data_IF_596595075642
#
_entry.id   IF_596595075642
#
_cell.length_a   1.000
_cell.length_b   1.000
_cell.length_c   1.000
_cell.angle_alpha   90.00
_cell.angle_beta   90.00
_cell.angle_gamma   90.00
#
_symmetry.space_group_name_H-M   'P 1'
#
loop_
_entity.id
_entity.type
_entity.pdbx_description
1 polymer ?
#
# COMPACT_ATOMS: atom_id res chain seq x y z
N UNK A 1 20.79 42.13 -17.63
CA UNK A 1 21.09 41.43 -15.84
C UNK A 1 19.61 40.28 -15.55
N UNK A 2 18.18 40.52 -15.70
CA UNK A 2 17.08 40.30 -15.46
C UNK A 2 17.38 38.38 -15.71
N UNK A 3 17.16 38.09 -16.64
CA UNK A 3 16.75 37.22 -16.94
C UNK A 3 17.47 35.76 -16.39
N UNK A 4 18.89 36.53 -15.35
CA UNK A 4 19.90 34.83 -14.78
C UNK A 4 19.01 34.68 -13.15
N UNK A 5 18.32 35.71 -13.00
CA UNK A 5 17.51 35.72 -11.65
C UNK A 5 16.22 34.40 -11.90
N UNK A 6 15.38 34.92 -13.11
CA UNK A 6 14.10 34.16 -13.24
C UNK A 6 14.66 32.62 -13.57
N UNK A 7 15.57 32.20 -14.20
CA UNK A 7 16.21 30.76 -14.43
C UNK A 7 16.42 30.54 -12.83
N UNK A 8 17.54 30.93 -11.81
CA UNK A 8 18.03 31.08 -10.35
C UNK A 8 16.39 30.63 -9.82
N UNK A 9 15.52 31.21 -9.64
CA UNK A 9 14.21 30.82 -9.33
C UNK A 9 13.51 29.91 -9.61
N UNK A 10 13.40 29.50 -10.99
CA UNK A 10 12.78 28.52 -11.78
C UNK A 10 13.82 26.91 -11.39
N UNK A 11 14.89 27.36 -11.33
CA UNK A 11 16.11 25.81 -10.66
C UNK A 11 15.40 25.59 -8.78
N UNK A 12 15.48 27.08 -8.48
CA UNK A 12 15.11 26.61 -6.91
C UNK A 12 13.69 26.15 -6.42
N UNK A 13 12.78 26.42 -7.62
CA UNK A 13 11.34 26.35 -7.60
C UNK A 13 11.43 24.67 -7.60
N UNK A 14 12.20 24.12 -8.24
CA UNK A 14 11.95 22.75 -9.24
C UNK A 14 12.71 22.03 -8.28
N UNK A 15 14.06 22.19 -7.57
CA UNK A 15 14.54 21.53 -6.41
C UNK A 15 13.76 21.46 -5.30
N UNK A 16 13.43 22.67 -4.70
CA UNK A 16 12.08 22.06 -3.73
C UNK A 16 10.66 21.43 -3.93
N UNK A 17 10.49 21.37 -5.13
CA UNK A 17 9.29 20.69 -5.29
C UNK A 17 9.85 19.38 -5.21
N UNK A 18 11.20 18.97 -6.02
CA UNK A 18 11.73 17.43 -5.86
C UNK A 18 12.47 17.09 -4.80
N UNK A 19 12.88 17.80 -3.90
CA UNK A 19 12.98 17.66 -2.42
C UNK A 19 11.79 16.87 -2.04
N UNK A 20 10.43 17.88 -1.69
CA UNK A 20 9.35 17.92 -1.37
C UNK A 20 8.44 16.47 -1.39
N UNK A 21 8.96 15.86 -2.82
CA UNK A 21 8.20 14.66 -3.25
C UNK A 21 9.27 13.61 -3.14
N UNK A 22 10.53 13.95 -2.69
CA UNK A 22 11.68 12.65 -2.07
C UNK A 22 11.40 12.72 -0.95
N UNK A 23 10.65 13.23 0.15
CA UNK A 23 10.21 13.87 1.34
C UNK A 23 8.67 12.56 1.92
N UNK A 24 8.17 13.32 0.76
CA UNK A 24 6.47 12.18 0.57
C UNK A 24 6.47 11.14 0.58
N UNK A 25 7.59 10.40 -0.23
CA UNK A 25 7.87 9.18 -0.54
C UNK A 25 8.37 8.46 0.18
N UNK A 26 9.60 9.20 0.77
CA UNK A 26 10.28 8.57 1.95
C UNK A 26 9.40 8.54 3.15
N UNK A 27 7.66 9.78 3.13
CA UNK A 27 7.22 9.74 4.63
C UNK A 27 6.60 8.35 4.52
N UNK A 28 5.67 7.69 3.30
CA UNK A 28 5.18 6.55 3.02
C UNK A 28 5.83 5.37 2.87
N UNK A 29 6.83 5.28 2.75
CA UNK A 29 7.32 3.87 2.53
C UNK A 29 7.21 3.00 3.44
N UNK A 30 6.36 1.86 3.54
CA UNK A 30 6.44 0.46 3.92
C UNK A 30 8.01 0.20 4.44
N UNK A 31 8.52 -0.16 5.79
CA UNK A 31 9.13 -0.60 6.42
C UNK A 31 9.05 -2.30 6.61
N UNK A 32 7.92 -2.88 7.48
CA UNK A 32 7.62 -3.94 8.14
C UNK A 32 5.89 -3.96 8.21
N UNK A 33 5.72 -5.31 7.76
CA UNK A 33 4.24 -5.37 8.40
C UNK A 33 4.28 -6.80 9.05
N UNK A 34 4.02 -6.87 10.05
CA UNK A 34 4.41 -7.88 11.19
C UNK A 34 2.46 -8.31 11.55
N UNK A 35 2.76 -9.60 12.24
CA UNK A 35 1.14 -9.96 12.50
C UNK A 35 1.11 -9.68 14.24
N UNK A 36 0.24 -9.83 14.42
CA UNK A 36 0.30 -9.94 16.13
C UNK A 36 -1.55 -11.11 16.78
N UNK A 37 -0.69 -11.75 16.59
CA UNK A 37 -2.08 -12.79 17.30
C UNK A 37 -2.53 -12.28 18.66
N UNK A 38 -3.59 -11.73 18.93
CA UNK A 38 -4.24 -12.27 19.95
C UNK A 38 -5.84 -12.51 19.95
N UNK A 39 -7.05 -12.12 20.10
CA UNK A 39 -8.40 -12.94 20.12
C UNK A 39 -8.71 -12.41 18.56
N UNK A 40 -8.59 -11.23 18.26
CA UNK A 40 -8.51 -10.58 17.03
C UNK A 40 -6.95 -10.55 16.02
N UNK A 41 -7.12 -10.78 14.66
CA UNK A 41 -5.93 -10.97 14.16
C UNK A 41 -5.57 -9.69 13.65
N UNK A 42 -4.76 -8.86 14.49
CA UNK A 42 -3.92 -7.57 14.00
C UNK A 42 -2.95 -7.75 13.36
N UNK A 43 -3.09 -6.90 12.46
CA UNK A 43 -1.92 -6.51 11.01
C UNK A 43 -1.03 -4.92 11.50
N UNK A 44 0.11 -5.27 11.90
CA UNK A 44 0.70 -4.18 12.60
C UNK A 44 1.67 -3.83 11.53
N UNK A 45 1.44 -2.66 10.67
CA UNK A 45 1.90 -1.92 9.31
C UNK A 45 3.30 -0.96 9.94
N UNK A 46 3.94 -1.04 9.87
CA UNK A 46 5.23 -0.10 10.55
C UNK A 46 5.58 0.72 8.76
N UNK A 47 5.33 2.29 8.81
CA UNK A 47 5.79 2.97 7.98
C UNK A 47 6.80 3.56 8.49
N UNK A 48 8.06 4.21 7.72
CA UNK A 48 8.77 4.67 8.62
C UNK A 48 9.03 6.05 9.68
N UNK A 49 7.87 6.01 9.78
CA UNK A 49 7.38 7.33 11.10
C UNK A 49 5.78 6.97 11.67
N UNK A 50 5.26 5.64 11.36
CA UNK A 50 4.15 5.99 11.76
C UNK A 50 3.74 4.42 11.94
N UNK A 51 2.89 3.57 13.16
CA UNK A 51 2.75 2.17 13.12
C UNK A 51 1.51 2.13 13.57
N UNK A 52 0.64 1.26 11.94
CA UNK A 52 -0.64 1.51 12.35
C UNK A 52 -1.09 0.06 12.86
N UNK A 53 -2.00 -0.09 13.68
CA UNK A 53 -2.68 -1.02 14.05
C UNK A 53 -4.26 -1.12 13.07
N UNK A 54 -4.29 -2.59 12.39
CA UNK A 54 -4.98 -2.62 11.74
C UNK A 54 -6.07 -4.11 12.40
N UNK A 55 -6.95 -4.02 12.69
CA UNK A 55 -7.58 -5.23 13.10
C UNK A 55 -8.29 -5.60 12.06
N UNK A 56 -7.92 -7.19 11.51
CA UNK A 56 -8.21 -7.47 10.47
C UNK A 56 -10.08 -8.69 10.28
N UNK A 57 -10.54 -8.13 9.61
CA UNK A 57 -11.90 -9.37 9.46
C UNK A 57 -12.14 -10.04 8.20
N UNK A 58 -11.97 -10.13 7.12
CA UNK A 58 -11.19 -10.40 5.87
C UNK A 58 -10.26 -10.25 5.31
N UNK A 59 -9.54 -11.09 5.05
CA UNK A 59 -8.14 -10.97 4.60
C UNK A 59 -7.81 -11.69 2.71
N UNK A 60 -7.45 -11.26 1.93
CA UNK A 60 -7.21 -12.03 0.87
C UNK A 60 -5.53 -11.99 -0.05
N UNK A 61 -5.59 -12.97 -0.47
CA UNK A 61 -3.90 -12.97 -1.15
C UNK A 61 -3.93 -12.57 -2.48
N UNK A 62 -3.70 -11.55 -2.77
CA UNK A 62 -3.83 -10.58 -4.64
C UNK A 62 -2.41 -10.11 -5.04
N UNK A 63 -2.61 -10.18 -5.95
CA UNK A 63 -1.58 -9.13 -6.56
C UNK A 63 -2.40 -7.59 -7.04
N UNK A 64 -1.21 -6.78 -6.92
CA UNK A 64 -1.31 -5.37 -6.49
C UNK A 64 -2.01 -4.97 -8.74
N UNK A 65 -1.86 -5.55 -9.37
CA UNK A 65 -2.31 -5.22 -10.88
C UNK A 65 -3.86 -5.67 -11.27
N UNK A 66 -4.52 -6.70 -9.67
CA UNK A 66 -5.55 -6.87 -9.50
C UNK A 66 -6.05 -6.00 -8.74
N UNK A 67 -6.00 -5.29 -8.04
CA UNK A 67 -6.85 -4.33 -6.61
C UNK A 67 -6.72 -3.22 -7.38
N UNK A 68 -5.07 -2.65 -8.18
CA UNK A 68 -5.34 -1.41 -8.07
C UNK A 68 -5.14 -1.16 -9.87
N UNK A 69 -5.81 -1.36 -10.49
CA UNK A 69 -6.12 -1.48 -12.04
C UNK A 69 -7.02 0.03 -12.50
N UNK A 70 -5.91 1.05 -12.26
CA UNK A 70 -5.80 2.54 -12.85
C UNK A 70 -6.46 2.18 -13.85
N UNK A 71 -8.13 2.39 -14.28
CA UNK A 71 -8.22 2.24 -15.95
C UNK A 71 -8.71 3.36 -16.14
N UNK A 72 -7.83 4.22 -17.25
CA UNK A 72 -8.12 5.99 -17.72
C UNK A 72 -8.76 5.41 -19.15
N UNK A 73 -10.05 5.91 -19.71
CA UNK A 73 -10.46 5.52 -20.62
C UNK A 73 -10.41 3.78 -21.92
N UNK A 74 -10.42 3.19 -21.05
CA UNK A 74 -9.92 1.46 -21.48
C UNK A 74 -8.40 1.31 -20.98
N UNK A 75 -7.78 2.23 -21.30
CA UNK A 75 -6.39 1.79 -20.91
C UNK A 75 -5.63 1.65 -19.68
N UNK A 76 -4.74 0.01 -19.45
CA UNK A 76 -4.74 -0.19 -17.99
C UNK A 76 -3.24 0.86 -17.92
N UNK A 77 -3.53 1.66 -16.97
CA UNK A 77 -1.93 2.54 -16.60
C UNK A 77 -1.18 1.36 -15.23
N UNK A 78 0.17 1.29 -15.32
CA UNK A 78 1.01 0.47 -14.45
C UNK A 78 0.54 1.89 -13.19
N UNK A 79 -0.04 1.14 -11.69
CA UNK A 79 -0.41 0.66 -11.00
C UNK A 79 0.86 2.03 -9.70
N UNK A 80 0.91 2.98 -9.44
CA UNK A 80 1.62 3.59 -8.62
C UNK A 80 1.63 2.57 -7.11
N UNK A 81 3.01 2.43 -6.53
CA UNK A 81 3.06 1.12 -5.52
C UNK A 81 2.20 1.90 -4.23
N UNK A 82 1.84 3.40 -4.07
CA UNK A 82 1.29 3.95 -3.05
C UNK A 82 -0.29 5.17 -3.38
N UNK A 83 -1.33 4.99 -2.75
CA UNK A 83 -2.21 6.08 -2.71
C UNK A 83 -3.42 5.11 -2.62
N UNK A 84 -4.85 5.99 -3.24
CA UNK A 84 -5.76 5.93 -3.24
C UNK A 84 -6.23 5.07 -4.62
N UNK A 85 -6.67 4.16 -4.79
CA UNK A 85 -7.46 3.59 -5.69
C UNK A 85 -8.71 2.96 -6.33
N UNK A 86 -9.28 3.59 -6.97
CA UNK A 86 -10.87 3.04 -7.21
C UNK A 86 -10.92 1.61 -8.29
N UNK A 87 -11.15 0.59 -8.24
CA UNK A 87 -10.73 -0.49 -8.75
C UNK A 87 -11.89 -1.57 -8.45
N UNK A 88 -11.73 -2.29 -9.07
CA UNK A 88 -13.21 -3.87 -9.31
C UNK A 88 -13.98 -3.61 -7.60
N UNK A 89 -12.76 -3.50 -6.39
CA UNK A 89 -12.87 -4.05 -5.36
C UNK A 89 -13.56 -2.47 -4.75
N UNK A 90 -13.70 -1.35 -5.27
CA UNK A 90 -14.29 -0.43 -5.03
C UNK A 90 -13.01 0.55 -4.20
N UNK A 91 -13.17 1.37 -3.25
CA UNK A 91 -11.88 2.75 -2.62
C UNK A 91 -11.19 1.91 -2.10
N UNK A 92 -9.65 1.43 -2.31
CA UNK A 92 -8.77 0.55 -2.03
C UNK A 92 -7.73 1.80 -1.23
N UNK A 93 -7.14 1.50 -0.15
CA UNK A 93 -5.85 2.07 -0.12
C UNK A 93 -4.58 1.43 -0.17
N UNK A 94 -3.76 1.70 -0.90
CA UNK A 94 -2.73 0.87 -1.06
C UNK A 94 -1.42 1.20 -0.66
N UNK A 95 -0.86 0.08 -0.05
CA UNK A 95 1.10 0.59 0.50
C UNK A 95 1.49 -0.80 -0.02
N UNK A 96 1.97 -0.75 -1.41
CA UNK A 96 2.73 -1.66 -1.87
C UNK A 96 4.35 -1.18 -1.92
N UNK A 97 5.12 -2.69 -2.12
CA UNK A 97 6.39 -2.06 -1.64
C UNK A 97 6.57 -3.62 -3.10
N UNK A 98 5.67 -4.25 -3.20
CA UNK A 98 5.95 -5.38 -3.85
C UNK A 98 4.50 -5.72 -4.69
N UNK A 99 4.58 -6.28 -6.13
CA UNK A 99 3.56 -6.95 -6.79
C UNK A 99 2.57 -7.48 -6.00
N UNK A 100 2.43 -9.19 -5.49
CA UNK A 100 2.19 -9.20 -4.29
C UNK A 100 1.95 -8.85 -3.04
N UNK A 101 0.70 -9.64 -2.69
CA UNK A 101 0.05 -8.30 -0.74
C UNK A 101 -1.00 -8.94 -0.32
N UNK A 102 -1.11 -8.47 0.95
CA UNK A 102 -3.11 -8.83 1.33
C UNK A 102 -4.03 -7.74 0.69
N UNK A 103 -4.88 -8.24 0.65
CA UNK A 103 -6.04 -7.69 0.77
C UNK A 103 -6.81 -6.98 1.53
N UNK A 104 -6.61 -6.37 2.61
CA UNK A 104 -7.50 -6.35 3.92
C UNK A 104 -8.75 -5.59 3.80
N UNK A 105 -9.73 -6.50 4.56
CA UNK A 105 -11.25 -5.21 4.84
C UNK A 105 -11.22 -5.23 6.14
N UNK A 106 -11.74 -4.12 6.47
CA UNK A 106 -12.06 -3.49 7.91
C UNK A 106 -13.62 -3.79 7.90
N UNK A 107 -13.99 -3.83 8.97
CA UNK A 107 -15.45 -3.86 9.89
C UNK A 107 -16.26 -2.63 9.44
N UNK A 108 -15.80 -1.53 8.90
CA UNK A 108 -15.60 -0.54 8.50
C UNK A 108 -16.47 -0.32 6.80
N UNK A 109 -16.16 -1.30 6.25
CA UNK A 109 -16.02 -1.65 4.90
C UNK A 109 -14.81 -0.92 4.29
N UNK A 110 -13.90 -0.20 4.97
CA UNK A 110 -12.31 0.38 3.96
C UNK A 110 -11.70 -0.80 3.51
N UNK A 111 -11.25 -0.50 2.56
CA UNK A 111 -9.83 -1.68 2.11
C UNK A 111 -8.52 -1.05 2.00
N UNK A 112 -7.87 -1.92 2.05
CA UNK A 112 -6.68 -1.81 2.24
C UNK A 112 -5.60 -3.00 1.55
N UNK A 113 -4.70 -2.40 0.43
CA UNK A 113 -3.75 -3.44 -0.46
C UNK A 113 -2.48 -3.03 0.17
N UNK A 114 -1.98 -4.45 0.73
CA UNK A 114 -0.49 -4.21 1.73
C UNK A 114 0.33 -5.26 1.16
N UNK A 115 1.48 -4.61 0.51
CA UNK A 115 2.43 -5.22 -0.33
C UNK A 115 3.73 -5.63 0.07
N UNK A 116 3.38 -6.67 0.74
CA UNK A 116 4.70 -7.03 2.15
C UNK A 116 5.59 -8.66 1.32
N UNK A 117 7.06 -8.52 1.22
CA UNK A 117 7.45 -9.69 0.89
C UNK A 117 7.10 -10.77 1.50
N UNK A 118 6.80 -10.94 2.88
CA UNK A 118 6.46 -11.68 3.75
C UNK A 118 4.66 -12.07 3.77
N UNK A 119 3.89 -11.45 2.58
CA UNK A 119 2.40 -11.75 2.29
C UNK A 119 1.88 -12.72 2.21
N UNK A 120 2.72 -13.70 1.82
CA UNK A 120 1.93 -15.58 2.12
C UNK A 120 2.39 -15.93 3.22
N UNK A 121 3.16 -16.08 3.52
CA UNK A 121 3.49 -16.38 5.26
C UNK A 121 2.35 -15.77 6.03
N UNK A 122 2.04 -14.48 5.97
CA UNK A 122 0.82 -13.98 6.83
C UNK A 122 -0.54 -14.71 6.61
N UNK A 123 -0.40 -14.61 5.27
CA UNK A 123 -2.08 -14.67 4.57
C UNK A 123 -1.83 -16.19 5.00
N UNK A 124 -1.10 -17.28 5.49
CA UNK A 124 -1.06 -18.89 5.70
C UNK A 124 -1.04 -18.70 7.07
N UNK A 125 -0.63 -17.66 7.76
CA UNK A 125 -1.07 -17.60 9.96
C UNK A 125 -2.23 -16.95 9.67
N UNK A 126 -2.71 -16.51 8.78
CA UNK A 126 -4.42 -15.89 8.93
C UNK A 126 -5.57 -17.01 8.72
N UNK A 127 -4.93 -18.15 7.49
CA UNK A 127 -5.87 -19.13 7.09
C UNK A 127 -5.65 -20.48 8.75
N UNK A 128 -4.78 -20.77 9.20
CA UNK A 128 -4.54 -21.41 10.10
C UNK A 128 -5.33 -20.75 11.00
N UNK A 129 -5.16 -20.03 11.08
CA UNK A 129 -6.51 -19.06 12.31
C UNK A 129 -7.99 -19.29 12.68
N UNK A 130 -8.18 -19.00 11.09
CA UNK A 130 -9.44 -19.16 10.68
C UNK A 130 -9.64 -20.93 10.64
N UNK A 131 -9.04 -21.85 11.09
CA UNK A 131 -9.45 -23.11 10.83
C UNK A 131 -10.26 -23.68 9.57
N UNK A 132 -9.72 -23.05 8.51
CA UNK A 132 -9.80 -22.87 7.07
C UNK A 132 -8.88 -24.08 7.23
N UNK A 133 -8.38 -25.25 6.34
CA UNK A 133 -7.66 -26.49 6.43
C UNK A 133 -6.93 -25.61 4.69
N UNK A 134 -5.82 -25.67 5.36
CA UNK A 134 -4.75 -25.32 3.98
C UNK A 134 -4.38 -26.34 2.95
N UNK A 135 -5.47 -25.73 1.85
CA UNK A 135 -4.75 -25.74 0.05
C UNK A 135 -4.18 -24.40 -0.37
N UNK A 136 -2.67 -24.68 -0.07
CA UNK A 136 -2.05 -23.65 -0.63
C UNK A 136 -1.58 -23.97 -2.37
N UNK A 137 -2.37 -23.62 -3.19
CA UNK A 137 -1.95 -23.97 -4.83
C UNK A 137 -0.44 -24.37 -4.97
#
# INVERSE_FOLDING_TARGET
>A
MIPIIGILILIMAITIAVLLIIILYGFFSLKEVSVRENEDFLLIVRCAMKTWIIPVDEMELKDLWEVAKIRIAGISLPSAAYGIYYGPYGMVNVMARTKKGLLVRLRKGKLYFIGARNAEDIYSQYLRKKGEGIELP
#
